data_IF_628364292475
#
_entry.id   IF_628364292475
#
_cell.length_a   1.000
_cell.length_b   1.000
_cell.length_c   1.000
_cell.angle_alpha   90.00
_cell.angle_beta   90.00
_cell.angle_gamma   90.00
#
_symmetry.space_group_name_H-M   'P 1'
#
loop_
_entity.id
_entity.type
_entity.pdbx_description
1 polymer ?
#
# COMPACT_ATOMS: atom_id res chain seq x y z
N UNK A 1 10.00 -30.05 -41.48
CA UNK A 1 11.77 -29.14 -40.50
C UNK A 1 10.86 -27.83 -40.51
N UNK A 2 10.11 -26.89 -40.23
CA UNK A 2 10.45 -25.53 -40.49
C UNK A 2 9.69 -24.83 -38.97
N UNK A 3 10.57 -24.82 -37.92
CA UNK A 3 10.01 -23.77 -36.72
C UNK A 3 10.09 -22.06 -36.77
N UNK A 4 8.59 -21.68 -36.81
CA UNK A 4 8.23 -20.32 -36.79
C UNK A 4 8.16 -19.65 -35.56
N UNK A 5 9.51 -18.78 -35.60
CA UNK A 5 9.87 -17.88 -34.08
C UNK A 5 8.73 -17.07 -33.78
N UNK A 6 8.08 -16.78 -32.78
CA UNK A 6 6.78 -15.77 -32.08
C UNK A 6 7.80 -14.83 -31.02
N UNK A 7 8.72 -14.02 -32.04
CA UNK A 7 8.69 -12.73 -30.99
C UNK A 7 7.17 -11.96 -30.54
N UNK A 8 6.87 -11.61 -29.01
CA UNK A 8 6.30 -11.00 -28.43
C UNK A 8 7.24 -9.09 -29.03
N UNK A 9 5.98 -9.31 -29.52
CA UNK A 9 6.15 -6.98 -29.45
C UNK A 9 5.57 -6.16 -28.45
N UNK A 10 6.43 -5.95 -27.58
CA UNK A 10 6.20 -5.16 -26.57
C UNK A 10 6.24 -3.81 -27.02
N UNK A 11 4.90 -3.11 -27.47
CA UNK A 11 4.68 -1.63 -27.76
C UNK A 11 5.21 -1.21 -26.76
N UNK A 12 6.55 -0.03 -26.67
CA UNK A 12 7.25 0.73 -25.99
C UNK A 12 6.62 1.94 -26.80
N UNK A 13 5.43 3.13 -26.04
CA UNK A 13 5.21 3.96 -26.88
C UNK A 13 5.98 5.09 -26.59
N UNK A 14 7.30 5.73 -27.16
CA UNK A 14 8.12 7.24 -26.39
C UNK A 14 7.49 7.48 -26.98
N UNK A 15 6.97 8.88 -27.07
CA UNK A 15 5.97 10.19 -27.19
C UNK A 15 7.46 11.24 -26.90
N UNK A 16 8.34 11.52 -28.22
CA UNK A 16 8.81 12.92 -28.09
C UNK A 16 7.72 13.79 -29.52
N UNK A 17 7.52 14.70 -28.91
CA UNK A 17 6.60 16.18 -29.92
C UNK A 17 6.93 17.02 -29.21
N UNK A 18 7.51 18.60 -29.95
CA UNK A 18 7.99 19.87 -29.44
C UNK A 18 6.20 20.37 -30.27
N UNK A 19 6.32 21.39 -29.25
CA UNK A 19 5.41 22.42 -28.88
C UNK A 19 4.06 22.75 -29.54
N UNK A 20 3.12 23.99 -28.46
CA UNK A 20 2.52 24.83 -28.56
C UNK A 20 2.32 25.08 -26.92
N UNK A 21 2.38 26.58 -26.50
CA UNK A 21 2.28 26.92 -25.30
C UNK A 21 0.97 27.27 -24.92
N UNK A 22 0.40 26.90 -23.74
CA UNK A 22 -0.52 27.34 -22.99
C UNK A 22 0.47 27.97 -21.79
N UNK A 23 -0.19 29.32 -22.04
CA UNK A 23 0.73 30.57 -20.26
C UNK A 23 0.06 29.73 -19.32
N UNK A 24 1.08 28.81 -18.42
CA UNK A 24 1.00 28.74 -16.90
C UNK A 24 1.88 30.39 -16.73
N UNK A 25 1.59 31.06 -16.35
CA UNK A 25 2.56 32.02 -15.46
C UNK A 25 4.10 31.56 -15.24
N UNK A 26 4.89 32.41 -16.11
CA UNK A 26 6.25 31.67 -16.03
C UNK A 26 6.64 32.45 -14.87
N UNK A 27 6.65 31.98 -13.43
CA UNK A 27 7.15 31.70 -12.46
C UNK A 27 7.71 30.12 -12.34
N UNK A 28 8.88 29.67 -12.38
CA UNK A 28 9.08 28.16 -12.02
C UNK A 28 8.14 27.10 -12.41
N UNK A 29 8.63 26.50 -13.95
CA UNK A 29 8.06 25.24 -14.16
C UNK A 29 8.37 23.92 -12.96
N UNK A 30 7.79 23.01 -13.74
CA UNK A 30 7.74 22.09 -12.42
C UNK A 30 9.12 21.85 -12.16
N UNK A 31 9.96 21.04 -10.82
CA UNK A 31 11.02 20.80 -11.05
C UNK A 31 11.12 19.19 -11.15
N UNK A 32 9.94 18.44 -11.08
CA UNK A 32 10.00 17.23 -10.92
C UNK A 32 9.65 16.22 -12.34
N UNK A 33 10.55 15.45 -12.75
CA UNK A 33 10.68 14.70 -14.38
C UNK A 33 11.74 14.13 -14.80
N UNK A 34 11.71 12.60 -15.48
CA UNK A 34 10.40 12.32 -15.50
C UNK A 34 10.08 11.46 -14.85
N UNK A 35 8.57 11.03 -14.94
CA UNK A 35 7.62 10.44 -14.70
C UNK A 35 7.10 9.05 -14.89
N UNK A 36 6.95 7.82 -14.68
CA UNK A 36 6.58 6.73 -15.11
C UNK A 36 4.91 6.38 -14.73
N UNK A 37 4.35 6.52 -15.39
CA UNK A 37 2.94 5.89 -15.20
C UNK A 37 2.68 4.39 -15.20
N UNK A 38 2.54 4.12 -14.21
CA UNK A 38 2.16 2.20 -14.31
C UNK A 38 0.93 2.10 -13.67
N UNK A 39 -0.09 2.23 -14.84
CA UNK A 39 -1.60 1.58 -14.76
C UNK A 39 -1.85 0.22 -14.64
N UNK A 40 -2.68 -0.06 -13.95
CA UNK A 40 -3.40 -1.35 -13.72
C UNK A 40 -4.82 -1.29 -14.04
N UNK A 41 -5.00 -2.06 -15.20
CA UNK A 41 -6.65 -1.96 -15.52
C UNK A 41 -7.49 -2.36 -14.69
N UNK A 42 -6.80 -3.11 -14.24
CA UNK A 42 -8.32 -3.98 -13.38
C UNK A 42 -8.88 -2.95 -11.71
N UNK A 43 -8.20 -1.72 -11.48
CA UNK A 43 -8.54 -0.79 -10.99
C UNK A 43 -9.18 0.55 -10.84
N UNK A 44 -10.43 -0.13 -11.62
CA UNK A 44 -11.71 1.05 -11.94
C UNK A 44 -11.06 2.21 -12.87
N UNK A 45 -9.86 2.27 -13.77
CA UNK A 45 -9.33 3.29 -14.26
C UNK A 45 -9.99 2.98 -15.79
N UNK A 46 -10.50 2.05 -16.19
CA UNK A 46 -10.87 1.29 -17.29
C UNK A 46 -9.67 1.98 -18.73
N UNK A 47 -8.50 1.75 -18.50
CA UNK A 47 -6.95 1.72 -19.23
C UNK A 47 -7.20 3.69 -19.67
N UNK A 48 -8.13 4.51 -19.46
CA UNK A 48 -8.45 5.62 -19.41
C UNK A 48 -7.33 6.10 -19.21
N UNK A 49 -6.26 6.93 -20.02
CA UNK A 49 -5.23 7.82 -19.70
C UNK A 49 -4.66 9.18 -20.53
N UNK A 50 -6.35 9.43 -20.92
CA UNK A 50 -6.45 10.89 -21.74
C UNK A 50 -6.08 11.79 -20.56
N UNK A 51 -6.16 11.79 -19.10
CA UNK A 51 -5.45 12.42 -17.89
C UNK A 51 -4.49 12.82 -18.38
N UNK A 52 -3.43 12.05 -18.70
CA UNK A 52 -2.02 12.75 -18.78
C UNK A 52 -1.78 13.69 -20.13
N UNK A 53 -1.77 14.32 -20.68
CA UNK A 53 -2.48 15.53 -21.29
C UNK A 53 -1.86 16.56 -20.85
N UNK A 54 -2.53 16.57 -19.21
CA UNK A 54 -2.45 17.70 -18.93
C UNK A 54 -0.86 17.96 -17.92
N UNK A 55 0.15 16.62 -18.23
CA UNK A 55 1.53 16.59 -18.28
C UNK A 55 2.55 17.53 -19.08
N UNK A 56 1.86 16.96 -20.23
CA UNK A 56 2.44 17.94 -21.96
C UNK A 56 2.10 19.50 -21.49
N UNK A 57 0.51 19.56 -21.42
CA UNK A 57 0.38 21.27 -21.10
C UNK A 57 1.86 21.75 -20.16
N UNK A 58 2.09 21.15 -19.12
CA UNK A 58 3.10 21.43 -17.67
C UNK A 58 4.39 21.55 -18.60
N UNK A 59 4.72 21.12 -19.25
CA UNK A 59 5.88 20.47 -20.04
C UNK A 59 6.79 19.30 -18.77
N UNK A 60 5.76 18.52 -18.38
CA UNK A 60 6.94 17.51 -17.51
C UNK A 60 7.35 16.62 -18.27
N UNK A 61 8.19 15.67 -18.62
CA UNK A 61 8.43 14.12 -19.03
C UNK A 61 7.87 13.24 -18.59
N UNK A 62 7.06 12.83 -19.34
CA UNK A 62 6.84 11.21 -18.67
C UNK A 62 6.47 10.05 -19.80
N UNK A 63 6.46 8.78 -19.35
CA UNK A 63 5.98 7.42 -19.26
C UNK A 63 4.83 6.75 -19.08
N UNK A 64 4.37 6.60 -19.93
CA UNK A 64 3.15 5.37 -19.31
C UNK A 64 3.21 4.27 -19.71
N UNK A 65 2.52 2.97 -18.89
CA UNK A 65 3.20 1.63 -19.36
C UNK A 65 1.35 1.28 -18.41
N UNK A 66 0.59 0.30 -19.47
CA UNK A 66 -0.19 -0.37 -18.51
C UNK A 66 0.32 -2.32 -18.37
N UNK A 67 0.07 -2.28 -17.38
CA UNK A 67 0.69 -3.39 -16.56
C UNK A 67 -0.71 -4.52 -17.12
N UNK A 68 0.01 -5.81 -17.65
CA UNK A 68 -0.40 -6.91 -17.95
C UNK A 68 -0.97 -8.16 -16.60
N UNK A 69 0.21 -7.84 -15.81
CA UNK A 69 0.14 -8.62 -14.94
C UNK A 69 0.88 -8.12 -13.30
N UNK A 70 0.93 -8.63 -12.39
CA UNK A 70 1.03 -8.09 -11.11
C UNK A 70 2.87 -7.81 -11.33
N UNK A 71 3.44 -9.51 -11.83
CA UNK A 71 4.90 -9.40 -12.23
C UNK A 71 5.39 -8.50 -13.13
N UNK A 72 4.55 -8.35 -14.34
CA UNK A 72 4.97 -7.31 -14.79
C UNK A 72 5.06 -6.00 -14.85
N UNK A 73 4.02 -5.39 -13.50
CA UNK A 73 4.07 -4.28 -13.18
C UNK A 73 5.82 -4.07 -12.36
N UNK A 74 5.89 -5.39 -11.48
CA UNK A 74 7.45 -5.05 -11.11
C UNK A 74 8.10 -4.74 -12.21
N UNK A 75 8.60 -6.04 -12.90
CA UNK A 75 9.29 -5.76 -14.16
C UNK A 75 9.67 -4.17 -14.67
N UNK A 76 8.33 -3.76 -14.87
CA UNK A 76 8.24 -1.97 -15.14
C UNK A 76 8.98 -0.97 -14.26
N UNK A 77 8.96 -1.53 -13.21
CA UNK A 77 9.12 -0.82 -11.83
C UNK A 77 10.83 -0.74 -11.79
N UNK A 78 11.25 -1.75 -11.60
CA UNK A 78 12.68 -2.24 -11.96
C UNK A 78 13.48 -1.55 -12.88
N UNK A 79 12.96 -1.71 -14.05
CA UNK A 79 13.78 -1.10 -15.37
C UNK A 79 13.42 0.26 -15.22
N UNK A 80 12.53 1.65 -15.00
CA UNK A 80 12.42 2.32 -14.56
C UNK A 80 13.48 3.02 -13.57
N UNK A 81 13.43 2.32 -12.23
CA UNK A 81 14.54 2.29 -11.43
C UNK A 81 16.29 3.01 -12.14
N UNK A 82 16.31 1.77 -12.94
CA UNK A 82 17.76 2.08 -13.92
C UNK A 82 17.78 2.80 -14.86
N UNK A 83 16.49 4.01 -14.69
CA UNK A 83 16.59 4.85 -16.03
C UNK A 83 16.59 5.89 -15.80
N UNK A 84 16.80 6.69 -14.79
CA UNK A 84 17.08 7.68 -14.13
C UNK A 84 16.00 8.76 -13.61
N UNK A 85 15.05 7.61 -13.43
CA UNK A 85 13.31 8.20 -13.53
C UNK A 85 13.61 9.07 -11.94
N UNK A 86 12.84 10.33 -11.32
CA UNK A 86 12.42 10.58 -10.66
C UNK A 86 11.50 9.76 -9.61
N UNK A 87 10.36 9.66 -10.30
CA UNK A 87 9.03 9.35 -10.24
C UNK A 87 8.45 8.27 -10.81
N UNK A 88 7.85 7.07 -9.79
CA UNK A 88 6.98 5.90 -10.18
C UNK A 88 5.58 6.23 -9.61
N UNK A 89 4.90 6.71 -10.61
CA UNK A 89 3.16 6.92 -10.11
C UNK A 89 2.11 5.76 -10.55
N UNK A 90 2.06 5.56 -9.10
CA UNK A 90 1.16 4.15 -9.31
C UNK A 90 -0.32 4.36 -9.30
N UNK A 91 -0.78 4.39 -10.60
CA UNK A 91 -2.37 4.12 -11.00
C UNK A 91 -3.32 3.39 -10.40
N UNK A 92 -3.83 2.80 -9.11
CA UNK A 92 -4.35 1.89 -9.19
C UNK A 92 -4.85 1.74 -7.55
N UNK A 93 -5.26 0.94 -7.05
CA UNK A 93 -5.40 0.26 -5.46
C UNK A 93 -4.31 -0.24 -4.49
N UNK A 94 -4.13 -0.23 -3.84
CA UNK A 94 -3.50 -0.15 -2.75
C UNK A 94 -2.86 -1.59 -2.96
N UNK A 95 -3.01 -2.52 -3.93
CA UNK A 95 -2.39 -4.11 -4.28
C UNK A 95 -0.92 -3.28 -5.42
N UNK A 96 -2.18 -2.05 -6.22
CA UNK A 96 -0.82 -1.60 -7.14
C UNK A 96 0.47 -0.74 -6.45
N UNK A 97 -0.08 -0.15 -5.25
CA UNK A 97 0.69 0.89 -4.79
C UNK A 97 1.89 0.27 -3.93
N UNK A 98 1.52 -0.74 -2.74
CA UNK A 98 2.07 -1.65 -2.18
C UNK A 98 3.03 -2.50 -3.26
N UNK A 99 2.88 -2.98 -4.64
CA UNK A 99 3.40 -3.58 -5.15
C UNK A 99 4.85 -2.72 -5.55
N UNK A 100 4.53 -1.67 -6.68
CA UNK A 100 5.15 -0.46 -6.57
C UNK A 100 6.05 -0.21 -5.44
N UNK A 101 5.49 0.33 -4.52
CA UNK A 101 6.60 0.79 -3.53
C UNK A 101 7.24 -0.23 -2.83
N UNK A 102 7.05 -1.38 -2.74
CA UNK A 102 8.28 -2.58 -2.47
C UNK A 102 9.32 -2.10 -3.44
N UNK A 103 9.03 -1.86 -4.76
CA UNK A 103 10.59 -1.95 -5.77
C UNK A 103 10.90 -0.66 -5.49
N UNK A 104 10.50 -0.15 -4.85
CA UNK A 104 10.97 1.60 -5.12
C UNK A 104 11.79 1.64 -3.32
N UNK A 105 11.63 0.88 -2.53
CA UNK A 105 12.44 0.99 -1.40
C UNK A 105 13.91 0.69 -1.22
N UNK A 106 14.42 1.89 -0.63
CA UNK A 106 15.75 2.16 -0.20
C UNK A 106 16.39 2.02 -1.66
N UNK A 107 15.52 3.27 -2.63
CA UNK A 107 16.22 3.43 -3.74
C UNK A 107 15.93 5.53 -3.57
N UNK A 108 16.54 6.16 -4.25
CA UNK A 108 16.03 7.45 -4.77
C UNK A 108 14.54 7.81 -5.39
N UNK A 109 14.22 7.03 -6.29
CA UNK A 109 13.03 7.28 -7.07
C UNK A 109 11.66 7.24 -6.19
N UNK A 110 10.70 8.59 -6.34
CA UNK A 110 9.34 8.62 -5.46
C UNK A 110 8.62 7.93 -5.80
N UNK A 111 7.56 7.51 -4.67
CA UNK A 111 6.29 6.94 -5.31
C UNK A 111 5.09 8.24 -5.03
N UNK A 112 4.32 8.25 -6.23
CA UNK A 112 3.36 8.95 -6.62
C UNK A 112 2.23 7.69 -6.80
N UNK A 113 1.12 8.69 -6.51
CA UNK A 113 -0.23 7.93 -6.34
C UNK A 113 -1.14 8.65 -7.02
N UNK A 114 -2.08 7.74 -7.89
CA UNK A 114 -3.44 8.39 -8.49
C UNK A 114 -4.69 7.08 -7.86
N UNK A 115 -5.17 7.69 -6.69
CA UNK A 115 -5.72 6.44 -5.66
C UNK A 115 -7.18 6.36 -6.65
N UNK A 116 -7.06 4.73 -7.45
CA UNK A 116 -8.66 4.07 -7.98
C UNK A 116 -9.12 2.99 -7.67
N UNK A 117 -8.31 2.24 -6.79
CA UNK A 117 -9.03 0.83 -5.80
C UNK A 117 -10.13 1.38 -5.11
N UNK A 118 -10.90 0.47 -3.92
CA UNK A 118 -11.60 1.05 -3.26
C UNK A 118 -11.27 1.46 -1.80
N UNK A 119 -9.88 1.04 -1.18
CA UNK A 119 -9.32 1.34 0.17
C UNK A 119 -8.34 2.24 -0.12
N UNK A 120 -7.74 2.50 -0.65
CA UNK A 120 -6.10 3.07 -0.79
C UNK A 120 -6.00 3.73 0.61
N UNK A 121 -5.90 2.71 1.64
CA UNK A 121 -5.00 3.04 3.14
C UNK A 121 -4.23 3.41 2.66
N UNK A 122 -2.74 3.50 2.01
CA UNK A 122 -1.51 4.32 1.81
C UNK A 122 -2.20 5.89 1.19
N UNK A 123 -2.66 5.97 0.40
CA UNK A 123 -3.15 7.21 -0.70
C UNK A 123 -3.82 8.28 1.09
N UNK A 124 -4.79 7.43 1.76
CA UNK A 124 -5.45 8.18 2.64
C UNK A 124 -4.12 8.48 3.34
N UNK A 125 -3.85 7.76 4.26
CA UNK A 125 -2.86 8.08 5.13
C UNK A 125 -1.98 9.16 4.65
N UNK A 126 -1.02 9.18 3.82
CA UNK A 126 -0.19 10.04 3.25
C UNK A 126 -1.29 11.69 2.70
N UNK A 127 -2.27 11.30 2.77
CA UNK A 127 -3.01 12.79 2.59
C UNK A 127 -3.55 13.01 1.00
N UNK A 128 -3.17 11.82 0.48
CA UNK A 128 -3.51 11.85 -1.15
C UNK A 128 -4.70 12.58 -1.17
N UNK A 129 -5.13 12.70 -2.22
CA UNK A 129 -6.77 13.47 -2.41
C UNK A 129 -7.18 11.85 -2.88
N UNK A 130 -8.91 11.36 -2.87
CA UNK A 130 -9.22 10.66 -3.49
C UNK A 130 -9.90 10.94 -4.40
N UNK A 131 -10.34 11.97 -4.65
CA UNK A 131 -10.23 12.46 -6.69
C UNK A 131 -9.30 12.65 -7.32
N UNK A 132 -9.33 12.09 -8.13
CA UNK A 132 -8.45 11.40 -9.52
C UNK A 132 -7.73 13.28 -9.96
N UNK A 133 -8.83 13.92 -10.21
CA UNK A 133 -8.30 15.77 -10.63
C UNK A 133 -7.40 15.90 -9.97
N UNK A 134 -7.49 15.84 -8.61
CA UNK A 134 -7.04 16.56 -7.49
C UNK A 134 -5.85 15.95 -7.13
N UNK A 135 -5.64 14.25 -6.97
CA UNK A 135 -4.11 13.93 -7.00
C UNK A 135 -3.14 13.95 -7.74
N UNK A 136 -4.35 14.17 -9.04
CA UNK A 136 -3.06 14.43 -10.40
C UNK A 136 -2.58 16.09 -10.00
N UNK A 137 -3.59 16.64 -9.53
CA UNK A 137 -2.73 18.29 -9.39
C UNK A 137 -1.74 18.11 -8.45
N UNK A 138 -1.98 17.23 -7.45
CA UNK A 138 -1.28 16.96 -6.71
C UNK A 138 0.61 16.85 -6.84
N UNK A 139 0.66 15.64 -8.27
CA UNK A 139 1.36 15.92 -8.61
C UNK A 139 2.02 16.78 -9.45
N UNK A 140 2.03 17.78 -9.62
CA UNK A 140 2.53 18.96 -10.48
C UNK A 140 3.59 19.98 -9.38
N UNK A 141 3.59 20.15 -7.96
CA UNK A 141 3.90 20.70 -6.82
C UNK A 141 4.25 19.52 -5.90
N UNK A 142 4.74 18.54 -6.02
CA UNK A 142 4.44 17.44 -5.08
C UNK A 142 5.59 18.52 -3.59
N UNK A 143 4.99 17.93 -2.28
CA UNK A 143 6.21 17.59 -1.37
C UNK A 143 6.72 16.24 -1.23
N UNK A 144 8.07 15.88 -1.41
CA UNK A 144 8.50 14.78 -1.14
C UNK A 144 8.95 14.65 0.13
N UNK A 145 8.59 13.38 0.76
CA UNK A 145 9.00 12.85 2.26
C UNK A 145 9.50 11.83 2.22
N UNK A 146 10.29 11.40 3.22
CA UNK A 146 10.64 10.13 3.30
C UNK A 146 10.08 8.88 4.37
N UNK A 147 9.28 8.06 3.96
CA UNK A 147 8.76 7.25 5.17
C UNK A 147 9.31 5.98 5.70
N UNK A 148 9.28 5.61 6.86
CA UNK A 148 9.61 4.00 7.20
C UNK A 148 8.94 3.03 6.06
N UNK A 149 9.58 1.70 5.97
CA UNK A 149 8.67 0.78 6.00
C UNK A 149 9.26 -0.12 6.96
N UNK A 150 7.94 -1.68 6.44
CA UNK A 150 8.72 -2.75 7.33
C UNK A 150 9.38 -4.02 6.22
N UNK A 151 10.54 -4.41 7.24
CA UNK A 151 11.07 -5.56 6.64
C UNK A 151 10.10 -6.85 7.52
N UNK A 152 9.76 -7.77 6.66
CA UNK A 152 8.91 -8.35 7.52
C UNK A 152 9.64 -9.96 6.97
N UNK A 153 10.17 -11.14 7.42
CA UNK A 153 11.21 -12.06 7.46
C UNK A 153 11.75 -11.28 6.03
N UNK A 154 11.96 -12.42 4.74
CA UNK A 154 12.21 -11.93 3.31
C UNK A 154 11.56 -11.04 2.38
N UNK A 155 10.73 -10.26 3.34
CA UNK A 155 9.62 -9.15 2.34
C UNK A 155 9.62 -8.16 2.80
N UNK A 156 8.71 -7.12 2.45
CA UNK A 156 8.12 -5.84 3.15
C UNK A 156 7.08 -5.53 2.91
N UNK A 157 7.12 -4.65 3.76
CA UNK A 157 5.71 -4.26 3.89
C UNK A 157 5.38 -2.44 3.93
N UNK A 158 4.90 -1.91 3.21
CA UNK A 158 4.69 -0.28 3.49
C UNK A 158 3.48 -0.04 4.43
N UNK A 159 2.96 -0.69 4.69
CA UNK A 159 1.85 -0.18 5.80
C UNK A 159 1.59 -1.59 6.95
N UNK A 160 1.54 -2.22 6.30
CA UNK A 160 1.63 -3.70 7.78
C UNK A 160 2.09 -4.89 7.47
N UNK A 161 2.30 -6.16 8.89
CA UNK A 161 2.36 -7.12 8.73
C UNK A 161 1.48 -7.70 9.93
N UNK A 162 0.94 -8.67 9.28
CA UNK A 162 -0.26 -9.17 10.69
C UNK A 162 -0.84 -10.31 11.15
N UNK A 163 -0.35 -11.17 12.01
CA UNK A 163 -0.66 -12.56 12.68
C UNK A 163 -2.18 -12.73 12.61
N UNK A 164 -2.92 -13.58 12.75
CA UNK A 164 -4.49 -13.63 13.34
C UNK A 164 -5.46 -13.60 12.68
N UNK A 165 -6.34 -12.90 12.82
CA UNK A 165 -7.47 -12.75 12.08
C UNK A 165 -7.84 -11.97 11.20
N UNK A 166 -6.77 -11.30 11.18
CA UNK A 166 -6.42 -10.24 9.73
C UNK A 166 -6.06 -10.79 9.24
N UNK A 167 -4.95 -12.09 9.27
CA UNK A 167 -4.34 -12.70 8.61
C UNK A 167 -5.59 -13.82 7.48
N UNK A 168 -6.09 -14.18 8.46
CA UNK A 168 -7.23 -15.38 8.05
C UNK A 168 -8.57 -14.32 6.95
N UNK A 169 -8.33 -13.04 7.23
CA UNK A 169 -9.39 -12.11 6.75
C UNK A 169 -8.66 -12.14 4.94
N UNK A 170 -7.40 -12.00 4.64
CA UNK A 170 -6.19 -11.69 3.88
C UNK A 170 -6.82 -12.93 2.66
N UNK A 171 -5.83 -14.30 3.80
CA UNK A 171 -6.37 -15.33 3.20
C UNK A 171 -7.94 -15.87 2.79
N UNK A 172 -9.29 -15.14 3.24
CA UNK A 172 -10.46 -15.25 2.91
C UNK A 172 -10.78 -14.98 1.58
N UNK A 173 -10.28 -13.37 1.67
CA UNK A 173 -10.66 -12.32 0.47
C UNK A 173 -9.56 -13.30 -0.81
N UNK A 174 -8.34 -13.19 -0.77
CA UNK A 174 -7.55 -13.74 -1.80
C UNK A 174 -8.56 -15.03 -2.50
N UNK A 175 -9.08 -15.62 -1.77
CA UNK A 175 -9.95 -16.94 -2.42
C UNK A 175 -11.56 -16.47 -2.67
N UNK A 176 -12.03 -15.40 -2.59
CA UNK A 176 -13.22 -14.87 -2.58
C UNK A 176 -13.66 -14.13 -3.96
N UNK A 177 -14.47 -14.30 -4.55
CA UNK A 177 -15.21 -13.68 -6.18
C UNK A 177 -15.32 -12.55 -5.69
N UNK A 178 -15.99 -12.09 -4.47
CA UNK A 178 -16.42 -10.73 -4.09
C UNK A 178 -15.32 -9.85 -4.44
N UNK A 179 -15.84 -8.64 -4.75
CA UNK A 179 -14.53 -7.11 -4.24
C UNK A 179 -14.94 -5.75 -3.40
N UNK A 180 -14.24 -5.26 -3.62
CA UNK A 180 -14.47 -4.01 -2.19
C UNK A 180 -15.01 -4.14 -0.89
N UNK A 181 -15.01 -3.50 -0.23
CA UNK A 181 -14.78 -3.03 0.99
C UNK A 181 -16.47 -3.71 1.61
N UNK A 182 -17.55 -3.82 1.00
CA UNK A 182 -18.72 -4.69 1.41
C UNK A 182 -18.56 -6.02 1.88
N UNK A 183 -17.74 -6.66 0.65
CA UNK A 183 -17.33 -8.09 0.82
C UNK A 183 -16.52 -8.29 1.65
N UNK A 184 -15.33 -7.29 1.88
CA UNK A 184 -14.53 -7.58 3.05
C UNK A 184 -15.43 -7.45 4.34
N UNK A 185 -16.23 -6.34 5.04
CA UNK A 185 -17.01 -6.81 6.29
C UNK A 185 -17.73 -7.63 6.28
N UNK A 186 -18.31 -8.16 4.98
CA UNK A 186 -19.40 -9.48 5.15
C UNK A 186 -18.34 -10.52 5.99
N UNK A 187 -16.77 -10.91 5.17
CA UNK A 187 -15.91 -11.97 5.35
C UNK A 187 -15.23 -11.88 6.74
N UNK A 188 -14.86 -10.80 7.51
CA UNK A 188 -14.88 -10.19 8.64
C UNK A 188 -15.80 -11.03 9.68
N UNK A 189 -17.22 -10.53 9.40
CA UNK A 189 -18.39 -11.12 10.83
C UNK A 189 -18.42 -12.20 10.14
N UNK A 190 -18.13 -13.24 8.89
CA UNK A 190 -18.08 -14.60 9.29
C UNK A 190 -17.12 -15.12 9.91
N UNK A 191 -16.18 -14.87 9.55
CA UNK A 191 -14.64 -15.07 10.24
C UNK A 191 -14.70 -14.59 12.17
N UNK A 192 -15.69 -14.09 12.39
CA UNK A 192 -15.28 -13.27 13.46
C UNK A 192 -16.01 -14.19 14.61
N UNK A 193 -16.70 -15.13 14.22
CA UNK A 193 -17.29 -16.18 15.04
C UNK A 193 -16.71 -17.79 15.33
N UNK A 194 -16.23 -17.80 13.98
CA UNK A 194 -15.22 -18.89 13.76
C UNK A 194 -14.04 -18.63 14.03
N UNK A 195 -13.24 -17.97 14.11
CA UNK A 195 -12.34 -17.36 14.88
C UNK A 195 -12.10 -17.44 16.29
N UNK A 196 -11.21 -18.27 17.24
CA UNK A 196 -11.00 -18.60 18.46
C UNK A 196 -9.63 -17.53 18.65
N UNK A 197 -8.11 -18.02 18.51
CA UNK A 197 -7.24 -17.08 18.61
C UNK A 197 -6.13 -17.68 18.40
N UNK A 198 -4.92 -17.17 18.44
CA UNK A 198 -3.52 -18.15 18.45
C UNK A 198 -2.52 -18.04 19.56
N UNK A 199 -2.39 -18.39 19.21
CA UNK A 199 -0.87 -18.85 20.73
C UNK A 199 0.59 -18.27 19.97
N UNK A 200 0.64 -17.57 20.66
CA UNK A 200 2.29 -16.56 20.07
C UNK A 200 3.40 -16.32 20.91
N UNK A 201 4.52 -16.73 21.06
CA UNK A 201 5.47 -15.93 21.80
C UNK A 201 6.25 -14.73 21.25
N UNK A 202 5.56 -13.57 22.10
CA UNK A 202 6.42 -12.11 21.41
C UNK A 202 7.49 -11.95 22.47
N UNK A 203 8.92 -11.55 21.55
CA UNK A 203 9.80 -11.45 22.91
C UNK A 203 10.65 -12.61 23.85
N UNK A 204 10.03 -13.56 23.97
CA UNK A 204 10.21 -14.91 24.67
C UNK A 204 8.96 -14.98 25.82
N UNK A 205 7.79 -13.89 25.85
CA UNK A 205 6.85 -14.74 26.26
C UNK A 205 5.71 -14.76 25.74
N UNK A 206 4.79 -15.95 26.12
CA UNK A 206 3.87 -17.06 25.50
C UNK A 206 2.27 -16.12 25.78
N UNK A 207 1.65 -15.80 25.15
CA UNK A 207 0.59 -15.15 24.98
C UNK A 207 -0.43 -15.25 24.15
N UNK A 208 -2.22 -15.35 24.45
CA UNK A 208 -3.51 -15.60 23.15
C UNK A 208 -3.16 -14.05 22.65
N UNK A 209 -3.50 -14.36 21.02
CA UNK A 209 -3.96 -12.84 20.62
C UNK A 209 -5.00 -13.31 19.52
N UNK A 210 -5.92 -12.88 19.57
CA UNK A 210 -6.71 -12.62 18.34
C UNK A 210 -6.26 -11.75 16.89
N UNK A 211 -5.47 -10.85 17.07
CA UNK A 211 -4.48 -10.52 16.39
C UNK A 211 -3.45 -9.55 16.21
N UNK A 212 -2.04 -9.62 16.14
CA UNK A 212 -0.88 -9.39 15.92
C UNK A 212 -0.89 -8.37 14.77
N UNK A 213 -0.95 -7.08 15.20
CA UNK A 213 -0.16 -6.40 13.60
C UNK A 213 0.53 -5.51 14.17
N UNK A 214 1.91 -5.69 13.40
CA UNK A 214 2.88 -4.59 13.06
C UNK A 214 2.30 -3.54 12.06
N UNK A 215 2.00 -2.00 12.53
CA UNK A 215 1.14 -1.14 11.87
C UNK A 215 2.53 0.17 11.59
N UNK A 216 2.80 0.45 10.42
CA UNK A 216 3.65 1.33 10.42
C UNK A 216 2.72 2.93 9.90
N UNK A 217 1.55 2.35 8.90
CA UNK A 217 0.78 3.39 8.58
C UNK A 217 -0.78 3.31 9.77
N UNK A 218 -1.68 4.58 9.12
CA UNK A 218 -2.65 4.98 10.25
C UNK A 218 -4.28 4.00 9.88
N UNK A 219 -4.15 3.35 8.80
CA UNK A 219 -5.62 2.81 8.40
C UNK A 219 -5.45 1.61 7.34
N UNK A 220 -5.99 1.35 7.60
CA UNK A 220 -6.36 -0.01 6.09
C UNK A 220 -6.80 0.30 5.09
N UNK A 221 -7.65 1.67 5.12
CA UNK A 221 -8.19 1.96 3.67
C UNK A 221 -9.75 2.14 4.70
N UNK A 222 -10.38 3.17 2.92
CA UNK A 222 -12.33 3.50 3.97
C UNK A 222 -11.91 4.30 5.11
N UNK A 223 -11.25 4.61 5.23
CA UNK A 223 -11.29 5.48 7.06
C UNK A 223 -10.73 4.19 8.06
N UNK A 224 -10.90 3.17 7.86
CA UNK A 224 -11.07 2.06 9.14
C UNK A 224 -9.43 2.72 9.67
N UNK A 225 -9.33 3.36 11.06
CA UNK A 225 -8.36 3.81 11.70
C UNK A 225 -7.53 3.14 12.26
N UNK A 226 -6.72 1.86 12.63
CA UNK A 226 -5.92 0.90 12.95
C UNK A 226 -5.05 1.53 13.68
N UNK A 227 -3.98 2.39 13.47
CA UNK A 227 -3.36 2.63 14.30
C UNK A 227 -3.72 4.31 14.10
N UNK A 228 -4.32 5.03 14.76
CA UNK A 228 -4.93 6.51 14.16
C UNK A 228 -3.93 7.74 14.75
N UNK A 229 -2.40 7.15 15.08
CA UNK A 229 -1.65 7.97 15.87
C UNK A 229 -0.23 8.23 15.29
N UNK A 230 -0.50 6.96 14.19
CA UNK A 230 0.80 6.83 13.89
C UNK A 230 1.64 7.57 13.15
N UNK A 231 2.82 7.23 13.18
CA UNK A 231 4.14 8.34 12.86
C UNK A 231 4.91 7.25 11.90
N UNK A 232 5.01 7.71 10.45
CA UNK A 232 5.55 6.88 9.78
C UNK A 232 7.04 7.64 9.30
N UNK A 233 7.50 8.12 10.18
CA UNK A 233 9.43 8.88 9.90
C UNK A 233 9.70 8.60 11.37
N UNK A 234 9.11 8.06 12.18
CA UNK A 234 10.40 7.87 13.73
C UNK A 234 10.88 6.77 13.74
N UNK A 235 11.17 6.11 12.73
CA UNK A 235 11.98 4.09 12.57
C UNK A 235 11.10 3.43 13.60
N UNK A 236 10.49 3.21 13.34
CA UNK A 236 9.60 2.79 15.06
C UNK A 236 8.06 2.17 13.74
N UNK A 237 7.59 1.23 14.77
CA UNK A 237 5.99 0.81 14.20
C UNK A 237 5.45 0.51 15.47
N UNK A 238 3.68 0.84 15.60
CA UNK A 238 2.67 0.42 16.58
C UNK A 238 2.87 -1.49 16.30
N UNK A 239 2.92 -1.83 17.52
CA UNK A 239 2.28 -3.33 17.53
C UNK A 239 1.20 -3.55 18.32
N UNK A 240 0.09 -3.43 17.31
CA UNK A 240 -0.96 -3.70 17.93
C UNK A 240 -1.72 -5.09 17.78
N UNK A 241 -2.10 -5.27 19.37
CA UNK A 241 -2.46 -6.28 19.64
C UNK A 241 -3.88 -6.45 20.24
N UNK A 242 -4.77 -7.42 19.27
CA UNK A 242 -5.90 -7.58 19.87
C UNK A 242 -6.35 -9.00 20.46
N UNK A 243 -6.74 -8.55 21.80
CA UNK A 243 -7.61 -9.87 22.41
C UNK A 243 -8.55 -10.78 22.12
N UNK A 244 -9.25 -11.96 22.49
CA UNK A 244 -10.37 -11.89 22.17
C UNK A 244 -11.48 -11.49 22.02
N UNK A 245 -11.92 -10.38 21.68
CA UNK A 245 -13.16 -10.09 21.92
C UNK A 245 -14.63 -10.90 21.74
N UNK A 246 -15.74 -10.99 22.82
CA UNK A 246 -16.87 -11.52 22.58
C UNK A 246 -17.78 -10.98 21.16
N UNK A 247 -18.18 -11.86 20.27
CA UNK A 247 -18.85 -11.29 19.51
C UNK A 247 -19.79 -10.35 19.22
N UNK A 248 -20.58 -10.02 20.68
CA UNK A 248 -21.33 -8.77 20.55
C UNK A 248 -20.33 -7.57 20.66
N UNK A 249 -19.42 -7.87 20.86
CA UNK A 249 -18.53 -6.18 20.27
C UNK A 249 -18.12 -5.67 19.42
N UNK A 250 -18.03 -6.88 18.23
CA UNK A 250 -18.14 -6.60 17.08
C UNK A 250 -18.29 -5.44 16.09
N UNK A 251 -19.95 -4.79 16.26
CA UNK A 251 -19.57 -3.13 16.23
C UNK A 251 -19.46 -2.36 16.46
N UNK A 252 -19.21 -2.40 18.25
CA UNK A 252 -18.26 -1.16 18.85
C UNK A 252 -16.93 -1.46 18.63
N UNK A 253 -16.23 -2.62 17.78
CA UNK A 253 -14.78 -2.08 17.21
C UNK A 253 -14.52 -1.42 15.65
N UNK A 254 -15.84 -2.32 15.25
CA UNK A 254 -16.13 -1.82 13.92
C UNK A 254 -16.09 -0.11 13.69
N UNK A 255 -17.28 0.35 14.70
CA UNK A 255 -17.27 1.54 15.37
C UNK A 255 -15.90 2.33 15.33
N UNK A 256 -15.35 1.80 16.39
CA UNK A 256 -13.87 2.53 16.89
C UNK A 256 -12.80 2.63 15.80
N UNK A 257 -12.85 1.93 14.84
CA UNK A 257 -11.94 2.08 13.27
C UNK A 257 -12.44 3.52 13.33
N UNK A 258 -13.60 3.16 12.14
CA UNK A 258 -14.08 4.85 11.93
C UNK A 258 -13.89 6.11 12.41
N UNK A 259 -14.08 5.67 14.03
CA UNK A 259 -13.92 6.89 15.01
C UNK A 259 -12.35 7.58 15.23
N UNK A 260 -11.71 6.52 15.05
CA UNK A 260 -10.08 7.08 15.18
C UNK A 260 -10.02 6.74 16.90
N UNK A 261 -10.78 5.81 17.14
CA UNK A 261 -10.83 5.56 18.79
C UNK A 261 -10.76 4.21 18.85
N UNK A 262 -9.71 3.05 18.13
CA UNK A 262 -9.73 1.88 17.80
C UNK A 262 -8.48 1.47 19.34
N UNK A 263 -7.63 1.94 19.46
CA UNK A 263 -6.28 2.20 20.91
C UNK A 263 -7.79 2.29 21.81
N UNK A 264 -8.17 2.91 22.04
CA UNK A 264 -9.24 3.47 23.57
C UNK A 264 -10.35 1.58 23.48
N UNK A 265 -9.81 0.80 22.49
CA UNK A 265 -10.83 -0.22 23.26
C UNK A 265 -9.69 -1.13 24.35
N UNK A 266 -10.98 -2.05 24.85
CA UNK A 266 -9.86 -2.68 26.10
C UNK A 266 -9.51 -3.72 25.30
N UNK A 267 -9.90 -4.38 24.84
CA UNK A 267 -9.47 -5.62 23.79
C UNK A 267 -8.50 -5.09 23.10
N UNK A 268 -7.71 -3.40 23.10
CA UNK A 268 -6.66 -3.27 21.93
C UNK A 268 -5.61 -2.53 22.89
N UNK A 269 -4.20 -3.30 23.08
CA UNK A 269 -2.90 -2.92 23.52
C UNK A 269 -2.29 -2.56 22.47
N UNK A 270 -1.61 -1.55 22.14
CA UNK A 270 -0.36 -0.73 21.64
C UNK A 270 0.68 -0.35 22.06
N UNK A 271 2.17 -1.04 21.13
CA UNK A 271 3.35 -0.50 22.15
C UNK A 271 4.09 -0.12 20.63
N UNK A 272 5.25 0.91 20.87
CA UNK A 272 6.01 1.20 19.54
C UNK A 272 7.24 0.00 19.81
N UNK A 273 7.62 -0.06 18.54
CA UNK A 273 9.16 -1.29 17.96
C UNK A 273 9.75 -0.68 17.15
N UNK A 274 11.34 -1.07 17.37
CA UNK A 274 12.01 -0.78 16.03
C UNK A 274 12.40 -2.44 15.08
N UNK A 275 11.89 -3.58 16.35
CA UNK A 275 12.00 -4.52 15.73
C UNK A 275 11.08 -5.62 16.41
N UNK A 276 10.34 -6.88 16.20
CA UNK A 276 9.57 -8.15 17.14
C UNK A 276 9.98 -8.75 16.36
N UNK A 277 10.55 -9.98 16.86
CA UNK A 277 10.51 -11.90 16.75
C UNK A 277 8.78 -12.48 17.56
N UNK A 278 8.25 -13.14 16.95
CA UNK A 278 7.33 -13.54 16.74
C UNK A 278 6.94 -14.88 16.54
N UNK A 279 7.30 -16.15 17.73
CA UNK A 279 6.72 -17.19 17.29
C UNK A 279 5.54 -17.58 17.01
N UNK A 280 4.66 -18.14 15.81
CA UNK A 280 3.53 -18.67 15.24
C UNK A 280 3.41 -19.89 16.06
N UNK A 281 2.56 -19.92 16.91
CA UNK A 281 2.59 -21.04 17.80
C UNK A 281 1.37 -22.47 17.05
N UNK A 282 0.77 -21.66 16.86
CA UNK A 282 -0.73 -22.35 16.63
C UNK A 282 -0.75 -22.31 14.60
N UNK A 283 0.27 -21.85 14.48
CA UNK A 283 -0.11 -21.79 12.42
C UNK A 283 -0.84 -20.73 12.06
N UNK A 284 -0.93 -19.21 12.89
CA UNK A 284 -2.09 -18.35 12.00
C UNK A 284 -1.75 -18.03 10.91
N UNK A 285 -1.97 -17.39 10.51
CA UNK A 285 -2.04 -16.92 8.88
C UNK A 285 -1.54 -15.85 9.33
N UNK A 286 -0.48 -15.78 8.19
CA UNK A 286 0.11 -14.17 7.99
C UNK A 286 -0.48 -13.25 6.92
N UNK A 287 -0.94 -12.18 6.88
CA UNK A 287 -0.69 -11.49 5.58
C UNK A 287 0.15 -10.25 5.86
N UNK A 288 0.57 -9.67 4.95
CA UNK A 288 1.66 -8.50 4.34
C UNK A 288 0.72 -7.26 3.39
N UNK A 289 0.78 -6.75 4.56
CA UNK A 289 -0.17 -4.99 2.84
C UNK A 289 -1.28 -6.29 2.77
N UNK A 290 -2.06 -6.76 3.26
CA UNK A 290 -3.44 -7.63 2.77
C UNK A 290 -3.25 -8.35 1.82
N UNK A 291 -2.12 -9.06 1.48
CA UNK A 291 -1.91 -10.22 0.64
C UNK A 291 -1.26 -11.21 1.87
N UNK A 292 -1.95 -12.52 1.75
CA UNK A 292 -1.96 -13.61 2.07
C UNK A 292 -0.31 -14.15 2.14
N UNK A 293 0.42 -14.89 3.45
CA UNK A 293 2.05 -15.33 3.20
C UNK A 293 1.94 -16.64 4.54
N UNK A 294 0.53 -17.30 3.97
CA UNK A 294 0.90 -18.59 4.72
C UNK A 294 0.51 -18.34 5.70
N UNK A 295 1.11 -19.84 6.74
CA UNK A 295 1.59 -20.07 8.03
C UNK A 295 2.77 -20.19 8.64
N UNK A 296 3.75 -19.15 8.45
CA UNK A 296 5.30 -18.92 9.34
C UNK A 296 5.08 -19.60 11.06
N UNK A 297 6.51 -20.57 10.80
CA UNK A 297 6.35 -20.66 11.85
C UNK A 297 7.18 -19.35 12.89
N UNK A 298 7.82 -18.86 12.18
CA UNK A 298 8.09 -17.38 12.74
C UNK A 298 8.39 -16.01 11.99
N UNK A 299 7.84 -15.07 12.28
CA UNK A 299 8.22 -13.78 12.00
C UNK A 299 8.46 -12.91 12.65
N UNK A 300 9.47 -12.43 12.06
CA UNK A 300 10.84 -11.50 12.19
C UNK A 300 10.31 -9.88 11.60
N UNK A 301 9.95 -8.90 12.30
CA UNK A 301 9.28 -7.63 11.44
C UNK A 301 10.63 -6.43 11.86
N UNK A 302 11.11 -5.13 11.44
CA UNK A 302 12.03 -4.77 12.05
C UNK A 302 11.66 -3.14 10.65
N UNK A 303 11.51 -2.19 11.69
CA UNK A 303 11.28 -1.09 11.10
C UNK A 303 12.62 -0.83 9.96
N UNK A 304 12.70 -0.07 8.74
CA UNK A 304 13.26 0.38 7.89
C UNK A 304 13.42 1.46 7.48
N UNK A 305 14.21 2.33 8.40
CA UNK A 305 13.46 3.70 8.76
C UNK A 305 14.14 5.13 7.00
N UNK A 306 13.07 5.25 7.01
CA UNK A 306 13.28 6.55 5.52
C UNK A 306 13.43 5.84 4.26
N UNK A 307 13.24 4.41 4.28
CA UNK A 307 13.29 3.89 3.08
C UNK A 307 12.72 4.31 1.55
N UNK A 308 11.59 4.65 1.69
CA UNK A 308 10.36 4.74 0.77
C UNK A 308 10.18 6.45 0.90
N UNK A 309 11.09 6.99 -0.93
CA UNK A 309 10.60 8.23 -1.06
C UNK A 309 9.32 8.26 -1.39
N UNK A 310 7.94 9.20 -1.07
CA UNK A 310 6.93 9.77 -1.62
C UNK A 310 6.23 10.98 -1.87
N UNK A 311 5.29 10.85 -2.87
CA UNK A 311 5.29 12.09 -3.19
C UNK A 311 3.53 12.72 -2.37
N UNK A 312 3.46 13.69 -1.74
CA UNK A 312 2.71 13.71 -1.08
C UNK A 312 2.15 15.35 -1.24
N UNK A 313 0.74 15.90 -1.46
CA UNK A 313 -0.06 17.09 -1.38
C UNK A 313 0.78 18.05 -0.51
N UNK A 314 1.08 19.43 -0.84
CA UNK A 314 2.17 20.61 0.07
C UNK A 314 1.16 21.00 0.93
N UNK A 315 -0.44 20.79 1.12
CA UNK A 315 -0.79 21.06 2.59
C UNK A 315 -1.79 19.72 3.06
N UNK A 316 -0.65 19.05 3.55
CA UNK A 316 -0.97 17.89 4.14
C UNK A 316 -0.14 17.97 5.42
#
# INVERSE_FOLDING_TARGET
METSRTRANSLVYLYHNRRTRMSIEKNQGPQWGPFLFVVNPHSGTNNDTSFLSVFDDAGIDYSVEVSTSPNHMLDLVRRAVSSGIQAVIAVGGDGTVHGIGKELMDTDVALGVIPTGSGNGIARHLGIPMDKNAAIKALFQPKIRRIDTLKVNDTCALGFGGLGFDGLIAERFSHSQGRGFGNYIKLCLEAFNEYASGNFNIDGKEQPAFSIIAANINQFGNDAFINPDAVDDDGLFELVKINHPPIASFPSLASRLFMRKFHQSKFVTEDKRGAVEILNLDKAHLQIDGEPYGTPSVVRVESNPSSLNVMIPTNV
#
